data_IF_516688044789
#
_entry.id   IF_516688044789
#
_cell.length_a   1.000
_cell.length_b   1.000
_cell.length_c   1.000
_cell.angle_alpha   90.00
_cell.angle_beta   90.00
_cell.angle_gamma   90.00
#
_symmetry.space_group_name_H-M   'P 1'
#
loop_
_entity.id
_entity.type
_entity.pdbx_description
1 polymer ?
#
# COMPACT_ATOMS: atom_id res chain seq x y z
N UNK A 1 -27.03 -20.12 -12.40
CA UNK A 1 -27.28 -20.50 -11.04
C UNK A 1 -25.83 -20.73 -10.54
N UNK A 2 -24.87 -21.30 -11.46
CA UNK A 2 -23.64 -21.36 -10.67
C UNK A 2 -22.55 -19.99 -10.60
N UNK A 3 -23.06 -18.90 -11.71
CA UNK A 3 -23.00 -17.41 -11.33
C UNK A 3 -23.30 -16.77 -10.43
N UNK A 4 -23.59 -17.11 -9.34
CA UNK A 4 -23.68 -16.93 -8.17
C UNK A 4 -22.39 -16.85 -6.89
N UNK A 5 -21.44 -18.27 -7.04
CA UNK A 5 -20.79 -18.43 -6.32
C UNK A 5 -20.15 -17.35 -6.76
N UNK A 6 -19.38 -17.70 -7.97
CA UNK A 6 -18.18 -16.97 -8.39
C UNK A 6 -18.11 -15.68 -7.94
N UNK A 7 -19.33 -14.29 -7.56
CA UNK A 7 -18.76 -12.95 -7.09
C UNK A 7 -18.50 -13.60 -5.62
N UNK A 8 -19.24 -14.33 -5.05
CA UNK A 8 -19.13 -14.85 -3.38
C UNK A 8 -17.45 -15.49 -2.96
N UNK A 9 -17.06 -15.77 -3.86
CA UNK A 9 -15.55 -16.58 -3.83
C UNK A 9 -14.82 -15.59 -3.66
N UNK A 10 -14.91 -14.33 -4.82
CA UNK A 10 -13.85 -13.18 -4.53
C UNK A 10 -14.46 -11.99 -3.65
N UNK A 11 -15.64 -11.58 -3.12
CA UNK A 11 -15.75 -11.33 -2.14
C UNK A 11 -15.50 -11.86 -0.42
N UNK A 12 -14.61 -12.77 -0.72
CA UNK A 12 -14.22 -13.76 0.23
C UNK A 12 -12.73 -12.82 0.94
N UNK A 13 -12.19 -12.12 0.17
CA UNK A 13 -10.88 -11.21 0.23
C UNK A 13 -11.33 -10.23 0.81
N UNK A 14 -10.35 -9.56 2.14
CA UNK A 14 -10.47 -8.49 2.86
C UNK A 14 -8.92 -7.85 2.93
N UNK A 15 -9.35 -6.27 2.52
CA UNK A 15 -8.10 -5.37 1.55
C UNK A 15 -8.03 -4.42 2.79
N UNK A 16 -6.90 -3.82 3.15
CA UNK A 16 -6.63 -2.70 3.47
C UNK A 16 -5.87 -1.86 2.35
N UNK A 17 -6.47 -1.09 1.74
CA UNK A 17 -5.57 -0.34 1.08
C UNK A 17 -5.03 0.93 1.22
N UNK A 18 -3.64 0.96 0.87
CA UNK A 18 -2.70 2.17 1.62
C UNK A 18 -2.26 3.11 0.03
N UNK A 19 -3.26 3.99 0.09
CA UNK A 19 -2.59 4.69 -1.61
C UNK A 19 -1.21 6.27 -1.05
N UNK A 20 -0.50 6.41 -1.78
CA UNK A 20 0.40 7.70 -1.51
C UNK A 20 -0.44 8.52 -2.62
N UNK A 21 -0.25 9.58 -1.67
CA UNK A 21 -1.14 10.98 -2.73
C UNK A 21 -0.77 12.15 -2.84
N UNK A 22 0.95 11.88 -2.02
CA UNK A 22 1.24 12.97 -2.57
C UNK A 22 2.79 13.26 -3.91
N UNK A 23 3.02 14.52 -3.65
CA UNK A 23 4.23 14.81 -4.66
C UNK A 23 4.25 14.01 -5.86
N UNK A 24 5.02 12.97 -6.29
CA UNK A 24 5.16 12.73 -7.39
C UNK A 24 4.12 11.70 -7.91
N UNK A 25 3.42 11.19 -6.94
CA UNK A 25 1.86 10.56 -7.54
C UNK A 25 0.86 11.23 -7.88
N UNK A 26 0.90 12.65 -7.41
CA UNK A 26 -0.21 13.34 -7.81
C UNK A 26 -1.17 12.85 -9.42
N UNK A 27 -0.41 12.91 -10.88
CA UNK A 27 -0.56 12.18 -11.66
C UNK A 27 -0.97 10.94 -11.59
N UNK A 28 -0.60 9.96 -10.96
CA UNK A 28 -1.70 8.41 -10.65
C UNK A 28 -2.74 8.87 -9.93
N UNK A 29 -3.02 9.31 -9.44
CA UNK A 29 -4.40 9.07 -8.07
C UNK A 29 -5.26 8.85 -9.05
N UNK A 30 -5.49 9.52 -10.19
CA UNK A 30 -6.63 9.03 -10.40
C UNK A 30 -6.95 7.41 -10.69
N UNK A 31 -5.75 7.35 -11.91
CA UNK A 31 -5.97 6.03 -12.22
C UNK A 31 -5.96 4.88 -11.42
N UNK A 32 -5.24 5.38 -9.65
CA UNK A 32 -5.61 4.75 -9.09
C UNK A 32 -6.78 4.31 -8.82
N UNK A 33 -7.48 5.36 -8.37
CA UNK A 33 -8.83 5.25 -8.12
C UNK A 33 -10.06 4.50 -8.92
N UNK A 34 -9.66 4.33 -10.30
CA UNK A 34 -10.48 3.72 -11.55
C UNK A 34 -10.16 2.42 -11.33
N UNK A 35 -9.27 2.35 -11.25
CA UNK A 35 -8.38 0.75 -10.97
C UNK A 35 -8.73 -0.04 -9.87
N UNK A 36 -9.54 0.56 -8.79
CA UNK A 36 -9.36 0.00 -7.48
C UNK A 36 -11.00 -0.23 -7.57
N UNK A 37 -11.65 1.36 -8.11
CA UNK A 37 -13.13 1.09 -8.69
C UNK A 37 -13.61 -0.22 -8.60
N UNK A 38 -12.86 -0.36 -9.97
CA UNK A 38 -12.81 -1.22 -11.28
C UNK A 38 -13.49 -2.58 -9.96
N UNK A 39 -12.09 -3.07 -9.59
CA UNK A 39 -11.71 -4.43 -9.12
C UNK A 39 -13.19 -4.13 -7.57
N UNK A 40 -13.56 -3.45 -7.05
CA UNK A 40 -14.06 -2.96 -5.61
C UNK A 40 -14.89 -4.25 -5.31
N UNK A 41 -15.74 -4.67 -6.19
CA UNK A 41 -16.37 -6.10 -6.28
C UNK A 41 -15.75 -7.26 -6.71
N UNK A 42 -14.24 -7.64 -6.12
CA UNK A 42 -13.61 -8.93 -6.05
C UNK A 42 -13.39 -8.67 -4.53
N UNK A 43 -13.69 -7.95 -3.90
CA UNK A 43 -13.04 -7.60 -2.40
C UNK A 43 -14.17 -7.43 -1.62
N UNK A 44 -14.56 -8.41 -0.58
CA UNK A 44 -15.48 -8.53 0.72
C UNK A 44 -15.63 -7.04 1.65
N UNK A 45 -14.60 -6.65 1.76
CA UNK A 45 -14.06 -5.51 2.65
C UNK A 45 -12.86 -4.97 2.12
N UNK A 46 -12.75 -3.58 1.81
CA UNK A 46 -11.75 -2.80 1.44
C UNK A 46 -11.95 -1.55 2.03
N UNK A 47 -10.99 -1.30 2.66
CA UNK A 47 -10.56 -0.19 3.71
C UNK A 47 -9.42 0.57 2.96
N UNK A 48 -9.93 2.05 2.68
CA UNK A 48 -8.72 3.00 2.58
C UNK A 48 -7.82 3.92 3.13
N UNK A 49 -6.94 3.73 3.24
CA UNK A 49 -5.86 4.56 4.05
C UNK A 49 -4.89 5.55 2.84
N UNK A 50 -4.68 6.45 3.30
CA UNK A 50 -3.87 7.67 2.45
C UNK A 50 -2.36 7.60 3.09
N UNK A 51 -1.29 7.89 2.24
CA UNK A 51 0.02 8.19 3.01
C UNK A 51 0.92 8.86 2.33
N UNK A 52 2.00 9.40 2.45
CA UNK A 52 2.85 10.30 1.69
C UNK A 52 4.26 9.22 1.70
N UNK A 53 4.62 9.45 -0.04
CA UNK A 53 5.95 8.28 0.27
C UNK A 53 5.96 7.35 0.56
N UNK A 54 6.10 7.25 2.07
CA UNK A 54 6.42 5.80 2.65
C UNK A 54 4.89 5.95 4.36
N UNK A 55 5.05 5.11 4.71
CA UNK A 55 4.34 4.36 6.25
C UNK A 55 5.34 4.86 7.01
N UNK A 56 4.90 5.88 8.03
CA UNK A 56 5.44 5.98 9.56
C UNK A 56 4.21 5.83 10.50
N UNK A 57 4.40 6.90 11.59
CA UNK A 57 3.59 6.58 12.97
C UNK A 57 1.58 6.70 12.97
N UNK A 58 1.48 6.88 11.65
CA UNK A 58 0.02 8.12 11.30
C UNK A 58 -0.67 8.10 9.82
N UNK A 59 -1.27 7.71 9.50
CA UNK A 59 -1.93 7.37 8.07
C UNK A 59 -3.22 8.55 8.23
N UNK A 60 -3.95 8.90 6.94
CA UNK A 60 -5.15 9.38 6.63
C UNK A 60 -6.24 8.36 6.12
N UNK A 61 -7.41 8.89 6.62
CA UNK A 61 -8.56 8.34 5.69
C UNK A 61 -9.37 9.41 4.45
N UNK A 62 -8.29 9.84 4.76
CA UNK A 62 -8.65 11.52 3.53
C UNK A 62 -7.75 11.60 2.93
N UNK A 63 -7.91 11.74 1.52
CA UNK A 63 -6.48 11.93 0.51
C UNK A 63 -6.25 13.15 0.64
N UNK A 64 -7.31 14.48 1.23
CA UNK A 64 -6.91 15.80 1.64
C UNK A 64 -5.64 15.99 2.76
N UNK A 65 -5.50 14.63 3.57
CA UNK A 65 -4.50 14.45 4.90
C UNK A 65 -4.32 15.54 5.50
N UNK A 66 -5.66 15.92 6.03
CA UNK A 66 -6.26 17.32 7.01
C UNK A 66 -5.66 16.63 8.37
N UNK A 67 -5.26 17.33 9.24
CA UNK A 67 -4.36 17.40 10.59
C UNK A 67 -5.02 16.70 11.67
N UNK A 68 -6.17 16.98 11.63
CA UNK A 68 -7.11 16.12 12.70
C UNK A 68 -7.79 15.03 12.28
N UNK A 69 -7.65 14.17 11.06
CA UNK A 69 -7.73 13.16 10.81
C UNK A 69 -7.30 11.81 10.37
N UNK A 70 -6.07 12.13 11.28
CA UNK A 70 -4.94 11.54 11.26
C UNK A 70 -5.11 9.94 12.21
N UNK A 71 -5.17 9.04 11.57
CA UNK A 71 -5.32 7.30 11.95
C UNK A 71 -3.82 6.96 12.62
N UNK A 72 -3.60 6.88 13.42
CA UNK A 72 -2.51 6.09 14.06
C UNK A 72 -2.30 4.97 13.49
N UNK A 73 -1.28 4.77 12.78
CA UNK A 73 -0.79 3.05 12.41
C UNK A 73 -0.90 1.80 13.56
N UNK A 74 -0.16 2.34 14.30
CA UNK A 74 -0.79 1.08 15.71
C UNK A 74 -1.88 0.86 15.79
N UNK A 75 -2.64 1.59 15.56
CA UNK A 75 -4.59 1.10 15.63
C UNK A 75 -4.39 0.54 14.65
N UNK A 76 -4.36 0.49 13.72
CA UNK A 76 -4.46 -0.23 12.46
C UNK A 76 -4.09 -1.76 12.86
N UNK A 77 -2.92 -2.35 12.96
CA UNK A 77 -2.42 -3.14 13.18
C UNK A 77 -3.09 -3.57 14.20
N UNK A 78 -3.95 -3.06 15.28
CA UNK A 78 -4.42 -3.28 16.43
C UNK A 78 -5.82 -3.93 15.64
N UNK A 79 -6.76 -3.18 15.24
CA UNK A 79 -7.82 -3.11 15.02
C UNK A 79 -8.18 -4.51 13.73
N UNK A 80 -7.52 -4.32 13.12
CA UNK A 80 -7.77 -5.38 11.68
C UNK A 80 -6.63 -7.00 11.89
N UNK A 81 -7.48 -7.86 12.11
CA UNK A 81 -6.84 -9.01 11.77
C UNK A 81 -5.94 -9.57 10.94
N UNK A 82 -5.00 -10.31 11.20
CA UNK A 82 -3.88 -10.63 10.30
C UNK A 82 -4.27 -11.26 8.94
N UNK A 83 -5.89 -11.90 8.90
CA UNK A 83 -6.22 -12.22 7.74
C UNK A 83 -6.44 -11.57 6.47
N UNK A 84 -6.33 -10.04 6.90
CA UNK A 84 -6.22 -9.06 6.01
C UNK A 84 -5.64 -8.85 5.13
N UNK A 85 -5.85 -8.68 3.85
CA UNK A 85 -4.52 -8.55 2.47
C UNK A 85 -4.24 -7.35 2.74
N UNK A 86 -3.16 -6.58 2.23
CA UNK A 86 -2.59 -5.00 2.65
C UNK A 86 -2.18 -5.15 1.08
N UNK A 87 -2.52 -3.96 0.63
CA UNK A 87 -2.11 -3.59 -0.55
C UNK A 87 -1.60 -2.07 -0.39
N UNK A 88 -0.25 -1.97 -1.22
CA UNK A 88 0.08 -0.67 -0.68
C UNK A 88 0.22 0.03 -2.66
N UNK A 89 0.17 1.16 -2.99
CA UNK A 89 0.58 1.98 -4.00
C UNK A 89 0.93 3.01 -4.07
N UNK A 90 2.00 3.09 -4.32
CA UNK A 90 2.65 4.38 -4.64
C UNK A 90 4.17 3.95 -5.47
N UNK A 91 5.15 5.37 -5.49
CA UNK A 91 5.91 5.17 -7.00
C UNK A 91 7.32 4.17 -5.65
N UNK A 92 7.26 4.83 -4.75
CA UNK A 92 8.23 4.15 -3.71
C UNK A 92 9.66 5.34 -4.10
N UNK A 93 9.26 6.11 -4.50
CA UNK A 93 10.54 6.94 -4.90
C UNK A 93 11.05 8.21 -4.30
N UNK A 94 11.61 8.06 -3.20
CA UNK A 94 11.85 9.12 -2.49
C UNK A 94 13.62 9.00 -2.06
N UNK A 95 13.93 9.87 -1.05
CA UNK A 95 15.45 10.24 -0.43
C UNK A 95 15.86 8.59 0.31
N UNK A 96 16.44 7.84 0.09
CA UNK A 96 17.02 6.24 1.06
C UNK A 96 16.41 6.95 2.66
N UNK A 97 16.52 7.81 3.17
CA UNK A 97 16.83 8.49 4.34
C UNK A 97 15.07 8.77 4.79
N UNK A 98 14.12 8.65 4.01
CA UNK A 98 12.95 8.85 4.53
C UNK A 98 12.25 7.45 4.83
N UNK A 99 13.07 6.21 4.10
CA UNK A 99 12.36 4.73 4.86
C UNK A 99 13.80 4.79 5.76
N UNK A 100 14.91 4.45 5.67
CA UNK A 100 15.91 4.18 6.62
C UNK A 100 16.60 4.44 8.18
N UNK A 101 15.62 6.41 8.10
CA UNK A 101 16.26 7.02 9.14
C UNK A 101 15.23 7.50 9.84
N UNK A 102 15.27 7.45 11.17
CA UNK A 102 14.30 8.55 12.65
C UNK A 102 14.66 9.96 11.66
N UNK A 103 13.36 10.98 11.75
CA UNK A 103 13.38 12.09 10.87
C UNK A 103 13.42 12.25 9.70
N UNK A 104 13.88 10.86 8.86
CA UNK A 104 13.59 10.96 7.49
C UNK A 104 12.64 11.57 6.93
N UNK A 105 11.19 11.56 7.26
CA UNK A 105 10.24 12.09 6.69
C UNK A 105 10.21 13.38 6.19
N UNK A 106 9.98 14.22 5.24
CA UNK A 106 9.70 15.03 5.30
C UNK A 106 8.52 16.20 5.12
N UNK A 107 7.88 15.74 5.63
CA UNK A 107 6.54 16.03 6.15
C UNK A 107 6.27 16.40 7.59
N UNK A 108 6.93 16.06 8.51
CA UNK A 108 7.00 16.05 9.95
C UNK A 108 8.35 14.87 10.29
N UNK A 109 8.07 14.92 11.75
CA UNK A 109 9.24 14.58 12.50
C UNK A 109 8.82 13.17 12.84
N UNK A 110 9.21 11.82 12.34
CA UNK A 110 9.15 10.40 12.58
C UNK A 110 10.29 9.92 13.43
N UNK A 111 9.83 9.29 14.69
CA UNK A 111 10.34 9.16 15.99
C UNK A 111 11.31 7.91 15.59
N UNK A 112 10.28 7.04 14.43
CA UNK A 112 11.20 6.04 14.11
C UNK A 112 11.35 5.50 12.60
N UNK A 113 12.05 5.02 11.64
CA UNK A 113 12.23 4.79 10.77
C UNK A 113 11.13 4.14 10.30
N UNK A 114 10.76 5.26 8.95
CA UNK A 114 9.36 4.18 8.13
C UNK A 114 9.84 2.39 7.96
N UNK A 115 11.32 1.65 7.69
CA UNK A 115 11.33 0.74 7.31
C UNK A 115 10.51 -0.31 9.12
N UNK A 116 11.02 0.78 10.13
CA UNK A 116 10.42 -0.27 10.90
C UNK A 116 9.02 -0.43 11.13
N UNK A 117 7.96 0.89 10.77
CA UNK A 117 6.98 0.50 10.41
C UNK A 117 6.55 -0.40 9.30
N UNK A 118 7.29 -0.41 8.45
CA UNK A 118 6.81 -1.59 7.12
C UNK A 118 6.65 -3.26 7.59
N UNK A 119 7.99 -3.37 8.57
CA UNK A 119 8.23 -4.07 9.13
C UNK A 119 6.80 -5.02 10.08
N UNK A 120 6.97 -3.97 11.08
CA UNK A 120 5.54 -4.23 12.29
C UNK A 120 4.68 -4.50 11.46
N UNK A 121 3.98 -3.89 9.54
CA UNK A 121 2.28 -3.96 9.25
C UNK A 121 3.11 -5.07 8.42
N UNK A 122 4.07 -5.70 7.74
CA UNK A 122 4.49 -6.42 6.93
C UNK A 122 4.54 -8.19 7.97
N UNK A 123 4.70 -7.83 8.98
CA UNK A 123 4.68 -9.16 10.23
C UNK A 123 3.34 -9.30 10.49
N UNK A 124 2.53 -8.37 10.77
CA UNK A 124 1.27 -8.26 11.29
C UNK A 124 0.15 -8.75 10.33
N UNK A 125 0.53 -8.57 8.82
CA UNK A 125 -0.23 -9.22 7.60
C UNK A 125 0.71 -9.52 6.59
N UNK A 126 1.47 -11.44 6.61
CA UNK A 126 1.63 -11.39 5.98
C UNK A 126 1.78 -11.72 4.57
N UNK A 127 0.43 -11.80 4.34
CA UNK A 127 -0.26 -11.39 2.80
C UNK A 127 -0.54 -9.52 2.23
N UNK A 128 0.69 -9.00 1.59
CA UNK A 128 0.54 -8.03 0.76
C UNK A 128 1.54 -7.53 -0.01
N UNK A 129 1.19 -6.94 -0.48
CA UNK A 129 1.85 -6.83 -2.05
C UNK A 129 1.65 -5.34 -2.25
N UNK A 130 2.69 -4.23 -2.99
CA UNK A 130 3.01 -2.83 -3.40
C UNK A 130 2.72 -3.31 -4.56
N UNK A 131 1.81 -2.49 -5.34
CA UNK A 131 1.83 -1.75 -6.62
C UNK A 131 2.36 -0.23 -6.83
N UNK A 132 3.08 -0.62 -8.15
CA UNK A 132 4.14 0.39 -8.35
C UNK A 132 3.69 1.19 -9.90
N UNK A 133 3.39 2.38 -10.08
CA UNK A 133 3.38 3.14 -11.24
C UNK A 133 4.26 3.71 -11.87
N UNK A 134 5.87 3.66 -11.13
CA UNK A 134 6.87 3.56 -12.24
C UNK A 134 7.07 2.05 -12.48
N UNK A 135 7.23 2.65 -14.36
CA UNK A 135 7.82 1.22 -14.92
C UNK A 135 8.49 0.57 -15.06
N UNK A 136 8.53 -1.30 -14.41
CA UNK A 136 9.05 -2.00 -13.73
C UNK A 136 10.78 -1.99 -14.16
N UNK A 137 10.95 -1.47 -15.21
CA UNK A 137 12.45 -1.93 -16.11
C UNK A 137 13.28 -0.09 -15.31
N UNK A 138 12.56 0.42 -14.83
CA UNK A 138 13.12 1.51 -13.84
C UNK A 138 13.20 1.09 -12.69
N UNK A 139 13.15 0.38 -11.81
CA UNK A 139 12.95 0.13 -10.71
C UNK A 139 14.63 0.08 -10.40
N UNK A 140 15.05 -0.99 -10.60
CA UNK A 140 16.72 -0.95 -11.02
C UNK A 140 17.52 0.26 -10.64
N UNK A 141 17.24 1.16 -10.92
CA UNK A 141 17.78 2.49 -11.19
C UNK A 141 17.52 3.60 -9.75
N UNK A 142 16.56 3.04 -9.41
CA UNK A 142 15.91 3.80 -8.47
C UNK A 142 16.33 3.02 -6.97
N UNK A 143 17.30 3.71 -6.14
CA UNK A 143 17.58 3.29 -4.26
C UNK A 143 16.58 3.05 -3.91
N UNK A 144 15.24 3.63 -3.42
CA UNK A 144 14.53 3.66 -2.69
C UNK A 144 13.47 2.80 -2.95
N UNK A 145 13.48 1.95 -3.93
CA UNK A 145 12.46 1.12 -4.82
C UNK A 145 13.31 0.09 -4.67
N UNK A 146 14.34 -0.03 -4.65
CA UNK A 146 15.40 -1.34 -4.21
C UNK A 146 14.90 -1.72 -2.77
N UNK A 147 15.21 -0.96 -1.87
CA UNK A 147 14.75 -0.71 -0.41
C UNK A 147 13.72 -1.40 -0.04
N UNK A 148 12.48 -0.97 -0.81
CA UNK A 148 11.11 -0.79 -0.29
C UNK A 148 10.94 -2.97 -0.72
N UNK A 149 11.58 -2.63 -2.02
CA UNK A 149 11.21 -4.34 -1.95
C UNK A 149 12.00 -5.38 -1.64
N UNK A 150 12.78 -5.19 -1.20
CA UNK A 150 13.83 -5.57 0.54
C UNK A 150 12.71 -6.10 1.42
N UNK A 151 12.33 -4.88 2.16
CA UNK A 151 11.30 -4.90 2.99
C UNK A 151 10.35 -5.50 2.75
N UNK A 152 9.62 -5.88 1.59
CA UNK A 152 8.35 -6.50 0.60
C UNK A 152 8.86 -7.50 0.36
N UNK A 153 9.91 -8.47 0.57
CA UNK A 153 10.03 -9.50 0.10
C UNK A 153 9.76 -10.01 -1.11
N UNK A 154 10.48 -9.17 -2.20
CA UNK A 154 9.98 -8.51 -3.54
C UNK A 154 8.73 -8.96 -3.94
N UNK A 155 7.77 -8.61 -3.17
CA UNK A 155 6.17 -8.39 -3.58
C UNK A 155 5.86 -6.76 -4.23
N UNK A 156 6.87 -6.67 -4.87
CA UNK A 156 5.94 -5.49 -5.56
C UNK A 156 5.56 -5.49 -7.07
N UNK A 157 5.01 -5.32 -7.55
CA UNK A 157 4.73 -5.49 -9.13
C UNK A 157 3.64 -3.71 -10.07
N UNK A 158 3.96 -3.93 -10.85
CA UNK A 158 3.59 -2.72 -11.68
C UNK A 158 2.23 -2.52 -11.50
N UNK A 159 1.49 -1.31 -11.61
CA UNK A 159 0.43 -0.84 -11.49
C UNK A 159 -0.55 -0.94 -12.86
N UNK A 160 -0.88 -1.69 -13.32
CA UNK A 160 -1.36 -2.34 -14.62
C UNK A 160 -2.10 -3.51 -14.09
N UNK A 161 -3.18 -3.51 -15.29
CA UNK A 161 -4.52 -4.83 -14.85
C UNK A 161 -3.85 -5.93 -14.97
N UNK A 162 -2.60 -6.21 -15.63
CA UNK A 162 -2.10 -7.46 -15.62
C UNK A 162 -0.78 -7.48 -14.00
N UNK A 163 -0.24 -6.61 -13.90
CA UNK A 163 0.95 -6.40 -12.85
C UNK A 163 -0.90 -6.30 -11.10
N UNK A 164 -1.65 -5.91 -10.90
CA UNK A 164 -2.77 -5.78 -10.05
C UNK A 164 -3.13 -7.84 -9.94
N UNK A 165 -3.20 -8.33 -11.52
CA UNK A 165 -3.52 -9.57 -11.54
C UNK A 165 -2.62 -10.48 -10.89
N UNK A 166 -1.40 -9.72 -11.07
CA UNK A 166 -0.26 -11.03 -10.33
C UNK A 166 -0.31 -10.45 -8.97
N UNK A 167 -0.56 -9.81 -8.10
CA UNK A 167 -0.41 -8.71 -6.90
C UNK A 167 -1.91 -9.57 -6.11
N UNK A 168 -2.90 -9.74 -6.55
CA UNK A 168 -3.67 -10.72 -6.28
C UNK A 168 -3.66 -11.86 -5.90
N UNK A 169 -3.59 -12.21 -7.27
CA UNK A 169 -2.92 -13.75 -6.98
C UNK A 169 -1.42 -14.17 -5.87
N UNK A 170 -0.76 -13.11 -5.64
CA UNK A 170 -0.02 -13.15 -4.82
C UNK A 170 -0.77 -13.14 -2.90
N UNK A 171 -1.81 -12.74 -3.07
CA UNK A 171 -2.70 -12.30 -2.00
C UNK A 171 -3.29 -13.57 -1.64
N UNK A 172 -3.60 -14.49 -2.53
CA UNK A 172 -4.67 -15.29 -2.32
C UNK A 172 -3.14 -16.82 -2.16
N UNK A 173 -2.43 -16.59 -2.46
CA UNK A 173 -1.03 -17.84 -2.08
C UNK A 173 -1.10 -17.42 -0.09
#
# INVERSE_FOLDING_TARGET
LDLKFVPERHNAVKVLLFLDVGGSMESHVRVCEELFSAARSEFKHLEYFYFHNFIYESVWKDGRRRHGERTPTLEILRTYPPDYRVIFVGDASMSPYEIMQPGGSIEHWNDEAGAVWMQRITQRFPKHAWLNPEPEDRWEYIASIGIARQLLEDRMFPLTIAGLDRGIKALKA
#
